data_IF_933582151588
#
_entry.id   IF_933582151588
#
_cell.length_a   1.000
_cell.length_b   1.000
_cell.length_c   1.000
_cell.angle_alpha   90.00
_cell.angle_beta   90.00
_cell.angle_gamma   90.00
#
_symmetry.space_group_name_H-M   'P 1'
#
loop_
_entity.id
_entity.type
_entity.pdbx_description
1 polymer ?
#
# COMPACT_ATOMS: atom_id res chain seq x y z
N UNK A 1 -12.27 -0.90 20.61
CA UNK A 1 -13.44 -0.60 19.97
C UNK A 1 -13.87 -1.83 19.01
N UNK A 2 -14.93 -1.94 18.85
CA UNK A 2 -15.45 -2.86 17.76
C UNK A 2 -16.57 -2.64 17.05
N UNK A 3 -16.55 -2.52 15.57
CA UNK A 3 -17.66 -1.65 14.68
C UNK A 3 -17.61 -2.58 13.21
N UNK A 4 -18.89 -3.07 13.54
CA UNK A 4 -19.19 -3.78 11.90
C UNK A 4 -19.22 -2.28 10.90
N UNK A 5 -18.14 -2.90 10.03
CA UNK A 5 -18.36 -1.79 8.67
C UNK A 5 -19.83 -1.87 7.52
N UNK A 6 -19.88 -0.37 7.24
CA UNK A 6 -21.17 -0.57 6.10
C UNK A 6 -20.41 -0.48 4.91
N UNK A 7 -20.76 -1.15 3.83
CA UNK A 7 -20.60 -0.44 2.46
C UNK A 7 -19.80 0.44 2.20
N UNK A 8 -20.66 1.87 2.32
CA UNK A 8 -20.27 3.55 2.81
C UNK A 8 -18.92 3.49 3.92
N UNK A 9 -18.69 3.07 4.96
CA UNK A 9 -17.37 2.83 5.55
C UNK A 9 -16.34 2.04 4.79
N UNK A 10 -16.34 0.63 3.99
CA UNK A 10 -15.95 0.37 3.72
C UNK A 10 -15.42 0.78 1.80
N UNK A 11 -15.63 1.70 1.48
CA UNK A 11 -15.65 2.32 0.49
C UNK A 11 -14.65 3.56 0.73
N UNK A 12 -15.03 4.79 1.93
CA UNK A 12 -14.35 5.24 2.28
C UNK A 12 -12.90 5.40 2.73
N UNK A 13 -12.57 4.23 3.61
CA UNK A 13 -11.43 3.48 4.04
C UNK A 13 -10.43 2.86 2.76
N UNK A 14 -11.16 2.00 1.48
CA UNK A 14 -10.43 1.39 0.10
C UNK A 14 -9.80 2.87 -0.44
N UNK A 15 -11.27 4.44 -0.55
CA UNK A 15 -9.79 5.36 -1.12
C UNK A 15 -8.85 5.76 -0.01
N UNK A 16 -9.48 6.05 1.22
CA UNK A 16 -8.40 6.56 1.85
C UNK A 16 -7.05 5.51 1.72
N UNK A 17 -7.05 4.25 1.56
CA UNK A 17 -5.90 3.39 1.38
C UNK A 17 -5.55 3.71 -0.05
N UNK A 18 -6.25 3.97 -1.02
CA UNK A 18 -5.03 4.38 -2.09
C UNK A 18 -4.80 5.88 -2.26
N UNK A 19 -5.57 6.43 -1.74
CA UNK A 19 -4.60 7.64 -0.84
C UNK A 19 -3.36 7.31 -0.65
N UNK A 20 -3.42 6.61 0.23
CA UNK A 20 -1.94 6.78 1.75
C UNK A 20 -1.08 5.54 0.56
N UNK A 21 -1.89 4.69 -0.05
CA UNK A 21 -0.75 3.73 -1.10
C UNK A 21 0.38 4.34 -2.02
N UNK A 22 0.54 6.37 -2.00
CA UNK A 22 1.20 6.64 -2.79
C UNK A 22 1.73 5.50 -4.15
N UNK A 23 0.60 5.36 -5.07
CA UNK A 23 0.71 4.40 -6.57
C UNK A 23 0.76 3.32 -6.05
N UNK A 24 1.17 2.20 -4.83
CA UNK A 24 0.79 1.22 -4.77
C UNK A 24 -0.06 0.70 -3.78
N UNK A 25 -0.18 -0.84 -3.80
CA UNK A 25 -1.11 -1.74 -2.83
C UNK A 25 -2.30 -2.03 -3.86
N UNK A 26 -1.92 -2.29 -5.23
CA UNK A 26 -2.77 -2.74 -5.92
C UNK A 26 -4.13 -1.52 -6.39
N UNK A 27 -4.67 -2.30 -7.27
CA UNK A 27 -6.06 -1.08 -7.98
C UNK A 27 -7.06 -1.24 -7.21
N UNK A 28 -8.04 0.04 -6.48
CA UNK A 28 -9.10 0.25 -6.07
C UNK A 28 -9.95 -0.96 -6.59
N UNK A 29 -10.19 -1.35 -8.09
CA UNK A 29 -11.71 -1.63 -8.40
C UNK A 29 -11.35 -3.25 -8.36
N UNK A 30 -10.28 -4.06 -8.03
CA UNK A 30 -9.89 -5.20 -7.71
C UNK A 30 -9.89 -5.37 -6.36
N UNK A 31 -9.81 -4.34 -5.49
CA UNK A 31 -10.01 -4.30 -4.21
C UNK A 31 -11.61 -4.05 -3.78
N UNK A 32 -12.38 -3.17 -4.13
CA UNK A 32 -14.08 -3.31 -4.42
C UNK A 32 -14.38 -4.32 -4.79
N UNK A 33 -13.94 -5.35 -5.59
CA UNK A 33 -14.78 -6.99 -6.12
C UNK A 33 -14.66 -7.60 -4.81
N UNK A 34 -13.00 -7.64 -4.28
CA UNK A 34 -13.24 -8.57 -2.76
C UNK A 34 -13.96 -8.21 -2.27
N UNK A 35 -14.37 -6.79 -1.86
CA UNK A 35 -15.74 -6.45 -0.60
C UNK A 35 -16.70 -7.18 -1.55
N UNK A 36 -17.00 -6.68 -2.71
CA UNK A 36 -18.57 -7.13 -2.95
C UNK A 36 -18.38 -8.73 -2.95
N UNK A 37 -18.00 -9.27 -3.40
CA UNK A 37 -17.58 -10.77 -3.43
C UNK A 37 -17.53 -11.11 -1.97
N UNK A 38 -17.61 -10.83 -0.86
CA UNK A 38 -17.57 -11.22 0.72
C UNK A 38 -19.14 -10.56 0.84
N UNK A 39 -19.80 -9.26 0.49
CA UNK A 39 -20.64 -9.57 0.75
C UNK A 39 -22.06 -10.00 0.24
N UNK A 40 -21.79 -10.58 -1.38
CA UNK A 40 -22.41 -11.52 -2.06
C UNK A 40 -22.86 -13.04 -1.35
N UNK A 41 -21.55 -12.88 -0.73
CA UNK A 41 -21.17 -14.98 -0.20
C UNK A 41 -21.63 -14.00 1.22
N UNK A 42 -22.76 -12.79 1.50
CA UNK A 42 -23.39 -12.98 3.15
C UNK A 42 -22.27 -12.39 4.35
N UNK A 43 -21.27 -12.09 3.96
CA UNK A 43 -19.99 -12.15 5.03
C UNK A 43 -20.61 -10.21 5.53
N UNK A 44 -20.03 -10.41 6.34
CA UNK A 44 -19.42 -9.06 7.35
C UNK A 44 -18.18 -8.50 7.73
N UNK A 45 -17.64 -7.15 7.84
CA UNK A 45 -16.62 -6.92 8.05
C UNK A 45 -16.41 -6.29 9.63
N UNK A 46 -15.49 -7.25 10.52
CA UNK A 46 -15.70 -6.68 11.25
C UNK A 46 -14.12 -5.86 12.21
N UNK A 47 -14.50 -4.73 12.41
CA UNK A 47 -13.10 -4.25 13.15
C UNK A 47 -13.23 -4.06 14.36
N UNK A 48 -11.73 -3.79 15.01
CA UNK A 48 -11.78 -4.18 16.35
C UNK A 48 -10.49 -3.39 16.09
N UNK A 49 -10.04 -2.45 17.62
CA UNK A 49 -8.55 -2.13 17.55
C UNK A 49 -7.95 -3.30 18.19
N UNK A 50 -6.89 -2.84 18.23
CA UNK A 50 -5.23 -4.19 18.97
C UNK A 50 -5.13 -4.21 20.19
N UNK A 51 -5.90 -3.42 20.81
CA UNK A 51 -5.90 -3.31 22.16
C UNK A 51 -7.64 -4.19 22.72
N UNK A 52 -8.11 -4.27 21.68
CA UNK A 52 -9.33 -5.52 21.92
C UNK A 52 -9.44 -6.95 21.85
N UNK A 53 -8.11 -6.95 20.99
CA UNK A 53 -7.57 -8.26 20.49
C UNK A 53 -7.41 -9.34 22.00
N UNK A 54 -8.77 -10.16 21.83
CA UNK A 54 -7.89 -11.13 23.33
C UNK A 54 -6.77 -11.86 23.76
N UNK A 55 -6.19 -12.15 24.84
CA UNK A 55 -4.66 -12.41 24.74
C UNK A 55 -5.05 -14.03 24.02
N UNK A 56 -3.50 -14.22 23.36
CA UNK A 56 -3.69 -15.97 23.26
C UNK A 56 -4.22 -15.86 21.69
N UNK A 57 -4.60 -14.91 21.42
CA UNK A 57 -5.25 -15.38 19.44
C UNK A 57 -4.10 -15.03 18.78
N UNK A 58 -4.47 -15.63 18.18
CA UNK A 58 -3.45 -15.99 16.44
C UNK A 58 -3.88 -15.23 15.45
N UNK A 59 -3.11 -14.34 14.53
CA UNK A 59 -3.15 -13.17 13.64
C UNK A 59 -2.56 -13.70 12.52
N UNK A 60 -2.69 -13.30 11.29
CA UNK A 60 -1.71 -13.27 10.00
C UNK A 60 -2.14 -11.74 9.06
N UNK A 61 -1.22 -11.94 8.02
CA UNK A 61 -1.14 -10.68 7.33
C UNK A 61 -1.10 -11.31 6.69
N UNK A 62 -2.22 -11.66 5.12
CA UNK A 62 -2.49 -11.69 3.75
C UNK A 62 -2.14 -10.39 2.76
N UNK A 63 -1.54 -10.66 1.91
CA UNK A 63 -1.44 -9.88 0.56
C UNK A 63 -0.97 -10.57 -0.69
N UNK A 64 -1.23 -9.68 -1.75
CA UNK A 64 -0.52 -10.16 -2.73
C UNK A 64 0.57 -8.93 -3.26
N UNK A 65 1.63 -9.75 -4.06
CA UNK A 65 2.78 -9.58 -3.74
C UNK A 65 3.43 -9.59 -5.56
N UNK A 66 3.87 -8.69 -6.52
CA UNK A 66 3.90 -8.86 -7.68
C UNK A 66 4.60 -7.36 -8.17
N UNK A 67 4.30 -7.17 -9.41
CA UNK A 67 4.64 -5.84 -10.54
C UNK A 67 3.24 -5.74 -10.89
N UNK A 68 3.33 -4.15 -10.55
CA UNK A 68 1.88 -3.66 -10.87
C UNK A 68 1.73 -3.63 -12.42
N UNK A 69 3.03 -3.55 -13.02
CA UNK A 69 2.44 -3.05 -15.05
C UNK A 69 1.85 -4.81 -15.67
N UNK A 70 1.19 -4.56 -16.47
CA UNK A 70 0.61 -5.69 -17.46
C UNK A 70 1.77 -5.95 -18.19
N UNK A 71 1.60 -7.11 -18.00
CA UNK A 71 2.73 -8.60 -19.37
C UNK A 71 2.34 -8.06 -20.18
N UNK A 72 3.31 -8.29 -21.09
CA UNK A 72 2.85 -8.05 -22.56
C UNK A 72 2.73 -9.53 -23.32
N UNK A 73 1.84 -9.21 -24.43
CA UNK A 73 1.44 -10.25 -25.19
C UNK A 73 2.28 -11.38 -25.18
N UNK A 74 3.51 -11.39 -25.51
CA UNK A 74 4.54 -12.65 -25.57
C UNK A 74 4.95 -13.48 -23.81
N UNK A 75 5.03 -12.70 -23.02
CA UNK A 75 5.09 -13.06 -21.42
C UNK A 75 3.44 -13.64 -21.21
N UNK A 76 2.58 -13.15 -21.28
CA UNK A 76 1.16 -13.66 -21.61
C UNK A 76 1.20 -15.58 -21.93
N UNK A 77 1.72 -15.69 -23.00
CA UNK A 77 1.64 -16.56 -24.21
C UNK A 77 2.11 -17.76 -23.58
N UNK A 78 3.35 -17.81 -22.33
CA UNK A 78 3.59 -18.38 -21.89
C UNK A 78 2.78 -19.26 -20.64
N UNK A 79 2.13 -18.31 -20.52
CA UNK A 79 1.10 -19.21 -19.13
C UNK A 79 -0.20 -19.38 -19.82
N UNK A 80 -0.88 -19.34 -21.14
CA UNK A 80 -1.95 -19.79 -21.86
C UNK A 80 -2.21 -21.20 -21.67
N UNK A 81 -1.11 -22.27 -21.23
CA UNK A 81 -1.42 -23.33 -21.10
C UNK A 81 -1.96 -23.74 -19.91
N UNK A 82 -1.70 -22.93 -18.63
CA UNK A 82 -2.04 -23.23 -17.47
C UNK A 82 -3.50 -23.39 -17.22
N UNK A 83 -3.91 -24.32 -16.58
CA UNK A 83 -5.53 -23.46 -16.53
C UNK A 83 -5.37 -23.40 -15.33
N UNK A 84 -6.49 -21.94 -15.43
CA UNK A 84 -6.59 -21.15 -14.24
C UNK A 84 -7.29 -22.36 -13.37
N UNK A 85 -7.52 -21.87 -11.69
CA UNK A 85 -7.82 -22.32 -10.55
C UNK A 85 -9.40 -21.79 -9.83
N UNK A 86 -9.88 -22.61 -10.18
CA UNK A 86 -11.40 -22.08 -9.83
C UNK A 86 -11.50 -21.27 -8.41
N UNK A 87 -10.84 -21.53 -7.85
CA UNK A 87 -10.71 -21.10 -6.34
C UNK A 87 -9.90 -19.74 -6.04
N UNK A 88 -9.94 -18.86 -5.01
CA UNK A 88 -9.19 -17.63 -4.95
C UNK A 88 -7.51 -18.14 -4.10
N UNK A 89 -6.53 -17.52 -5.14
CA UNK A 89 -5.06 -17.60 -4.46
C UNK A 89 -4.69 -17.60 -3.09
N UNK A 90 -5.54 -16.18 -2.70
CA UNK A 90 -5.36 -15.91 -1.29
C UNK A 90 -6.11 -16.84 -0.04
N UNK A 91 -7.43 -17.80 -0.73
CA UNK A 91 -8.04 -18.37 0.18
C UNK A 91 -7.24 -19.49 0.44
N UNK A 92 -6.65 -19.98 -0.70
CA UNK A 92 -5.94 -21.10 -0.71
C UNK A 92 -4.44 -20.97 0.00
N UNK A 93 -3.78 -20.16 -0.08
CA UNK A 93 -2.71 -19.79 0.67
C UNK A 93 -3.79 -19.43 2.28
N UNK A 94 -4.05 -19.14 2.82
CA UNK A 94 -5.42 -19.19 3.87
C UNK A 94 -5.76 -20.32 4.71
N UNK A 95 -6.04 -21.23 4.09
CA UNK A 95 -6.53 -22.17 4.15
C UNK A 95 -5.41 -23.40 4.18
N UNK A 96 -4.08 -23.23 3.59
CA UNK A 96 -3.30 -24.03 3.94
C UNK A 96 -2.08 -23.19 5.06
N UNK A 97 -2.37 -22.06 5.39
CA UNK A 97 -1.73 -21.97 6.52
C UNK A 97 -2.67 -22.39 7.77
N UNK A 98 -3.56 -22.48 8.03
CA UNK A 98 -4.55 -23.16 8.98
C UNK A 98 -4.44 -24.67 9.37
N UNK A 99 -3.90 -25.08 7.85
CA UNK A 99 -3.74 -26.66 7.68
C UNK A 99 -2.17 -26.95 8.59
N UNK A 100 -1.38 -25.98 8.20
CA UNK A 100 0.33 -26.34 8.45
C UNK A 100 0.14 -25.48 9.98
N UNK A 101 -0.36 -24.66 10.41
CA UNK A 101 0.35 -24.62 11.65
C UNK A 101 -0.84 -24.75 12.96
N UNK A 102 -1.94 -25.69 11.97
CA UNK A 102 -2.96 -26.10 13.19
C UNK A 102 -3.93 -25.04 14.00
N UNK A 103 -3.56 -23.83 13.46
CA UNK A 103 -4.35 -23.07 14.04
C UNK A 103 -5.68 -22.41 13.40
N UNK A 104 -6.39 -21.61 14.64
CA UNK A 104 -7.10 -20.97 14.20
C UNK A 104 -6.84 -19.35 14.44
N UNK A 105 -7.27 -18.39 13.35
CA UNK A 105 -7.15 -17.07 12.98
C UNK A 105 -7.69 -16.39 13.09
N UNK A 106 -7.94 -15.37 14.26
CA UNK A 106 -8.71 -14.47 14.77
C UNK A 106 -9.18 -13.64 14.17
N UNK A 107 -8.03 -12.79 13.42
CA UNK A 107 -8.11 -11.62 12.79
C UNK A 107 -7.00 -11.55 11.32
N UNK A 108 -7.43 -10.76 10.79
CA UNK A 108 -5.81 -10.12 9.86
C UNK A 108 -5.54 -8.96 10.46
N UNK A 109 -4.04 -8.78 10.36
CA UNK A 109 -3.52 -7.11 10.04
C UNK A 109 -2.95 -6.96 8.58
N UNK A 110 -3.61 -5.68 7.90
CA UNK A 110 -2.54 -5.43 6.67
C UNK A 110 -1.01 -5.09 6.53
N UNK A 111 -1.03 -6.18 5.46
CA UNK A 111 0.93 -6.02 4.95
C UNK A 111 0.88 -3.92 4.87
N UNK A 112 -0.16 -3.67 4.14
CA UNK A 112 0.47 -2.06 4.07
C UNK A 112 -1.35 -1.30 3.52
N UNK A 113 -1.57 -0.08 3.32
CA UNK A 113 -2.56 0.58 3.04
C UNK A 113 -2.57 1.09 1.40
N UNK A 114 -3.06 -0.26 0.55
CA UNK A 114 -3.42 0.04 -0.67
C UNK A 114 -5.02 -0.31 -0.91
N UNK A 115 -5.26 0.15 -2.46
CA UNK A 115 -6.81 -0.04 -2.68
C UNK A 115 -7.07 -1.54 -2.83
N UNK A 116 -6.14 -2.60 -3.78
CA UNK A 116 -6.43 -4.09 -3.23
C UNK A 116 -5.75 -4.63 -2.36
N UNK A 117 -4.73 -5.03 -1.47
CA UNK A 117 -4.02 -4.82 -0.56
C UNK A 117 -4.85 -5.51 0.97
N UNK A 118 -4.94 -3.94 0.83
CA UNK A 118 -5.95 -3.98 2.75
C UNK A 118 -7.34 -4.50 2.28
N UNK A 119 -8.35 -4.53 1.03
CA UNK A 119 -9.44 -5.01 0.40
C UNK A 119 -9.35 -6.61 1.09
N UNK A 120 -8.27 -6.99 0.53
CA UNK A 120 -7.49 -8.52 0.45
C UNK A 120 -7.53 -9.31 2.07
N UNK A 121 -6.81 -8.20 2.80
CA UNK A 121 -6.87 -8.48 4.16
C UNK A 121 -8.13 -8.56 4.97
N UNK A 122 -9.09 -7.63 4.20
CA UNK A 122 -10.53 -7.36 4.74
C UNK A 122 -11.04 -8.63 4.40
N UNK A 123 -10.85 -8.92 2.91
CA UNK A 123 -11.60 -10.49 1.97
C UNK A 123 -11.58 -11.74 2.90
N UNK A 124 -10.11 -11.63 3.55
CA UNK A 124 -9.80 -12.98 4.29
C UNK A 124 -10.65 -12.65 5.44
N UNK A 125 -10.28 -12.03 6.53
CA UNK A 125 -10.55 -11.49 7.75
C UNK A 125 -12.20 -12.04 7.26
N UNK A 126 -13.21 -11.44 6.18
CA UNK A 126 -14.42 -11.59 6.45
C UNK A 126 -14.85 -12.96 6.24
N UNK A 127 -14.36 -13.74 5.18
CA UNK A 127 -14.41 -15.77 4.89
C UNK A 127 -14.24 -16.12 5.73
N UNK A 128 -13.21 -15.84 7.01
CA UNK A 128 -12.96 -16.91 7.64
C UNK A 128 -13.84 -16.46 8.75
N UNK A 129 -14.83 -15.36 9.04
CA UNK A 129 -15.79 -15.05 10.06
C UNK A 129 -14.54 -14.42 11.00
N UNK A 130 -13.22 -14.11 10.98
CA UNK A 130 -12.46 -13.25 11.80
C UNK A 130 -12.87 -11.72 11.91
N UNK A 131 -11.66 -11.14 12.38
CA UNK A 131 -12.14 -9.97 12.75
C UNK A 131 -10.74 -8.89 11.86
N UNK A 132 -10.91 -7.69 11.42
CA UNK A 132 -10.47 -6.90 10.54
C UNK A 132 -9.47 -5.90 12.13
N UNK A 133 -7.84 -5.92 12.07
CA UNK A 133 -7.45 -4.85 13.55
C UNK A 133 -7.06 -4.04 12.46
N UNK A 134 -7.65 -2.94 13.79
CA UNK A 134 -7.37 -1.40 13.12
C UNK A 134 -6.03 -1.35 12.92
N UNK A 135 -5.23 -1.78 12.51
CA UNK A 135 -3.55 -1.71 12.62
C UNK A 135 -3.07 -1.79 10.70
N UNK A 136 -2.31 -1.44 10.39
CA UNK A 136 -0.95 -2.06 9.21
C UNK A 136 0.08 -1.84 10.16
N UNK A 137 1.27 -2.71 9.07
CA UNK A 137 2.67 -2.33 8.99
C UNK A 137 3.50 -1.51 8.65
N UNK A 138 2.95 -0.30 7.81
CA UNK A 138 3.61 0.34 6.71
C UNK A 138 3.05 1.72 7.05
N UNK A 139 1.78 1.84 7.05
CA UNK A 139 0.81 3.12 7.13
C UNK A 139 1.04 3.52 5.97
N UNK A 140 1.02 2.93 4.53
CA UNK A 140 1.51 3.36 3.15
C UNK A 140 1.97 2.35 2.83
N UNK A 141 1.90 2.33 1.26
CA UNK A 141 2.16 0.52 0.35
C UNK A 141 3.70 1.19 0.02
N UNK A 142 4.30 -0.79 -0.20
CA UNK A 142 5.56 -0.57 -0.28
C UNK A 142 6.15 -1.70 -0.78
N UNK A 143 7.38 -1.59 -1.47
CA UNK A 143 7.45 -2.28 -2.61
C UNK A 143 8.31 -4.20 -2.03
N UNK A 144 8.60 -4.08 -0.43
CA UNK A 144 9.13 -5.04 -0.03
C UNK A 144 8.84 -5.88 0.98
N UNK A 145 9.07 -6.90 1.69
CA UNK A 145 8.22 -7.57 2.82
C UNK A 145 9.21 -6.88 3.82
N UNK A 146 10.06 -6.57 3.44
CA UNK A 146 11.04 -5.51 4.62
C UNK A 146 10.86 -4.36 4.71
N UNK A 147 10.18 -3.57 4.59
CA UNK A 147 9.53 -2.26 4.58
C UNK A 147 8.66 -1.87 5.15
N UNK A 148 8.84 -2.99 6.94
CA UNK A 148 7.56 -3.01 7.44
C UNK A 148 7.86 -3.01 9.08
N UNK A 149 7.05 -2.85 9.96
CA UNK A 149 7.17 -2.31 11.31
C UNK A 149 8.05 -3.85 12.21
N UNK A 150 7.47 -5.08 11.41
CA UNK A 150 7.35 -5.88 11.56
C UNK A 150 9.50 -6.37 11.91
N UNK A 151 9.85 -5.92 10.63
CA UNK A 151 11.32 -5.97 10.42
C UNK A 151 12.10 -5.30 11.01
N UNK A 152 11.57 -4.14 11.04
CA UNK A 152 11.82 -3.06 12.22
C UNK A 152 12.08 -3.78 13.61
N UNK A 153 11.62 -4.45 14.17
CA UNK A 153 11.36 -5.16 15.24
C UNK A 153 11.38 -6.29 15.50
N UNK A 154 12.64 -6.79 14.55
CA UNK A 154 13.62 -8.06 14.56
C UNK A 154 12.06 -9.14 14.46
N UNK A 155 10.83 -9.39 14.40
CA UNK A 155 9.81 -10.21 13.73
C UNK A 155 9.43 -10.77 12.41
N UNK A 156 10.18 -12.13 12.70
CA UNK A 156 10.30 -12.76 11.38
C UNK A 156 8.99 -13.03 10.31
N UNK A 157 9.06 -13.18 9.24
CA UNK A 157 7.65 -13.23 8.32
C UNK A 157 7.49 -14.76 8.16
N UNK A 158 8.13 -15.67 8.51
CA UNK A 158 8.31 -17.50 8.30
C UNK A 158 7.39 -17.58 9.73
N UNK A 159 7.08 -18.79 9.09
CA UNK A 159 6.02 -19.41 8.03
C UNK A 159 5.70 -18.66 6.96
N UNK A 160 5.82 -18.46 5.64
CA UNK A 160 5.19 -18.02 4.27
C UNK A 160 4.14 -19.15 3.86
N UNK A 161 2.82 -18.81 3.69
CA UNK A 161 2.30 -19.99 2.58
C UNK A 161 2.03 -18.75 1.29
N UNK A 162 2.21 -18.85 0.38
CA UNK A 162 2.21 -18.48 -0.97
C UNK A 162 1.02 -19.35 -2.02
N UNK A 163 -0.29 -19.01 -2.52
CA UNK A 163 -0.84 -19.72 -3.96
C UNK A 163 -0.78 -18.67 -5.29
N UNK A 164 -0.68 -18.98 -6.48
CA UNK A 164 -1.04 -18.49 -7.54
C UNK A 164 -2.50 -19.15 -7.97
N UNK A 165 -2.92 -18.34 -8.94
CA UNK A 165 -3.82 -18.36 -9.80
C UNK A 165 -3.89 -19.86 -10.72
N UNK A 166 -3.08 -20.30 -10.98
CA UNK A 166 -2.89 -21.79 -11.35
C UNK A 166 -3.55 -22.98 -10.43
N UNK A 167 -3.68 -22.50 -9.10
CA UNK A 167 -3.67 -23.28 -7.75
C UNK A 167 -2.58 -24.32 -7.13
N UNK A 168 -1.21 -23.64 -7.40
CA UNK A 168 -0.31 -23.57 -6.81
C UNK A 168 0.26 -22.82 -5.60
N UNK A 169 0.44 -24.23 -4.73
CA UNK A 169 0.69 -23.57 -3.36
C UNK A 169 2.14 -23.83 -2.43
N UNK A 170 2.89 -22.92 -2.21
CA UNK A 170 4.10 -23.46 -1.60
C UNK A 170 4.38 -22.88 0.35
N UNK A 171 4.78 -23.49 0.66
CA UNK A 171 4.91 -22.84 2.08
C UNK A 171 6.60 -22.94 2.02
N UNK A 172 7.17 -21.65 2.26
CA UNK A 172 8.38 -21.65 2.60
C UNK A 172 8.25 -21.46 4.04
N UNK A 173 8.95 -22.65 4.99
CA UNK A 173 9.05 -23.11 6.47
C UNK A 173 10.04 -22.28 6.88
N UNK A 174 10.94 -22.12 6.26
CA UNK A 174 12.05 -21.37 7.45
C UNK A 174 13.00 -20.50 6.09
N UNK A 175 13.59 -19.63 6.51
CA UNK A 175 14.33 -18.39 5.86
C UNK A 175 15.64 -18.27 6.54
N UNK A 176 16.49 -17.60 6.21
CA UNK A 176 17.77 -17.02 6.92
C UNK A 176 17.40 -15.74 7.67
N UNK A 177 16.51 -15.08 6.38
CA UNK A 177 16.17 -13.49 7.53
C UNK A 177 14.79 -13.22 6.18
N UNK A 178 14.52 -11.98 6.87
CA UNK A 178 13.02 -11.10 6.05
C UNK A 178 13.98 -10.97 4.62
N UNK A 179 15.20 -10.46 4.28
CA UNK A 179 15.75 -10.14 2.79
C UNK A 179 15.69 -11.40 2.02
N UNK A 180 15.91 -12.59 3.09
CA UNK A 180 15.48 -14.10 1.92
C UNK A 180 14.36 -14.55 1.45
N UNK A 181 13.38 -13.80 2.35
CA UNK A 181 11.37 -13.74 2.62
C UNK A 181 11.59 -12.91 1.29
N UNK A 182 11.41 -12.14 1.44
CA UNK A 182 11.62 -11.14 0.01
C UNK A 182 11.92 -11.69 -1.07
N UNK A 183 13.10 -11.97 -1.24
CA UNK A 183 13.94 -12.71 -2.65
C UNK A 183 13.04 -14.32 -3.27
N UNK A 184 12.77 -14.97 -2.02
CA UNK A 184 11.71 -16.34 -2.17
C UNK A 184 10.66 -16.41 -2.98
N UNK A 185 9.91 -14.96 -1.88
CA UNK A 185 8.46 -14.62 -2.72
C UNK A 185 8.45 -14.26 -3.84
N UNK A 186 9.17 -13.11 -4.06
CA UNK A 186 9.67 -12.25 -5.04
C UNK A 186 9.95 -13.01 -6.48
N UNK A 187 10.64 -13.91 -6.75
CA UNK A 187 11.15 -15.44 -7.28
C UNK A 187 10.00 -16.19 -7.70
N UNK A 188 9.13 -16.54 -7.06
CA UNK A 188 7.54 -17.40 -6.94
C UNK A 188 6.55 -16.09 -7.62
N UNK A 189 6.77 -14.90 -7.52
CA UNK A 189 5.62 -14.12 -8.01
C UNK A 189 6.08 -13.74 -9.36
N UNK A 190 7.19 -13.51 -9.64
CA UNK A 190 7.84 -13.93 -11.30
C UNK A 190 7.06 -15.02 -12.01
N UNK A 191 7.31 -16.15 -11.49
CA UNK A 191 6.83 -17.38 -12.02
C UNK A 191 5.37 -17.51 -12.17
N UNK A 192 4.75 -16.90 -11.64
CA UNK A 192 3.28 -17.01 -11.31
C UNK A 192 2.45 -15.85 -12.15
N UNK A 193 3.33 -15.45 -12.95
CA UNK A 193 2.53 -14.15 -13.28
C UNK A 193 2.92 -12.88 -12.75
N UNK A 194 3.93 -12.54 -12.49
CA UNK A 194 4.24 -11.48 -11.57
C UNK A 194 3.18 -10.99 -10.46
N UNK A 195 2.55 -12.45 -10.05
CA UNK A 195 1.54 -12.16 -9.18
C UNK A 195 1.33 -13.18 -8.22
N UNK A 196 1.37 -13.12 -6.52
CA UNK A 196 1.16 -14.18 -6.03
C UNK A 196 0.44 -13.89 -5.10
N UNK A 197 -0.25 -13.99 -4.41
CA UNK A 197 -0.96 -14.26 -2.86
C UNK A 197 0.14 -14.80 -1.67
N UNK A 198 0.39 -14.36 -0.86
CA UNK A 198 1.28 -14.69 -0.08
C UNK A 198 0.64 -14.09 1.65
N UNK A 199 0.95 -15.34 2.21
CA UNK A 199 0.33 -15.03 4.05
C UNK A 199 1.16 -15.42 4.35
N UNK A 200 1.50 -14.67 5.77
CA UNK A 200 3.02 -14.02 6.89
C UNK A 200 2.43 -13.59 8.08
N UNK A 201 3.83 -13.74 8.54
CA UNK A 201 4.03 -13.17 10.59
C UNK A 201 2.10 -13.85 11.16
N UNK A 202 2.23 -15.22 10.94
CA UNK A 202 0.82 -16.41 11.34
C UNK A 202 1.37 -16.30 13.01
N UNK A 203 0.84 -15.54 13.97
CA UNK A 203 1.35 -15.31 15.23
C UNK A 203 0.12 -14.91 16.29
N UNK A 204 0.50 -15.23 17.71
CA UNK A 204 -0.08 -14.64 18.60
C UNK A 204 -0.05 -13.03 18.99
N UNK A 205 -1.15 -12.60 18.78
CA UNK A 205 -1.13 -11.32 18.62
C UNK A 205 -0.35 -10.61 19.94
N UNK A 206 0.38 -10.85 20.90
CA UNK A 206 1.14 -9.89 21.86
C UNK A 206 2.60 -10.25 21.01
N UNK A 207 2.84 -10.97 20.11
CA UNK A 207 4.12 -10.51 19.76
C UNK A 207 4.14 -9.38 18.80
N UNK A 208 3.03 -9.28 18.24
CA UNK A 208 3.18 -7.90 17.23
C UNK A 208 2.45 -6.96 17.81
N UNK A 209 1.13 -6.90 18.77
CA UNK A 209 0.73 -5.25 19.24
C UNK A 209 1.07 -4.21 19.28
N UNK A 210 2.66 -4.26 19.76
CA UNK A 210 3.65 -3.24 20.19
C UNK A 210 4.25 -2.80 18.81
N UNK A 211 4.27 -3.68 17.81
CA UNK A 211 5.30 -3.39 16.80
C UNK A 211 4.46 -3.08 15.17
N UNK A 212 3.34 -3.16 15.29
CA UNK A 212 1.64 -2.42 14.60
C UNK A 212 2.14 -1.15 14.54
N UNK A 213 1.41 -0.46 14.14
CA UNK A 213 1.12 0.98 13.35
C UNK A 213 -0.35 0.55 13.26
N UNK A 214 -0.96 1.33 14.90
CA UNK A 214 -1.89 1.19 15.45
C UNK A 214 -3.00 2.53 14.97
N UNK A 215 -4.50 2.38 14.50
CA UNK A 215 -5.29 3.08 14.10
C UNK A 215 -5.36 3.71 12.64
N UNK A 216 -4.54 3.11 11.74
CA UNK A 216 -4.46 3.16 10.52
C UNK A 216 -5.97 3.01 9.13
N UNK A 217 -6.47 1.99 9.92
CA UNK A 217 -7.65 1.79 8.82
C UNK A 217 -8.38 2.99 8.95
N UNK A 218 -9.02 3.40 11.11
CA UNK A 218 -9.73 4.40 10.94
C UNK A 218 -8.75 5.80 10.41
N UNK A 219 -8.00 5.92 10.47
CA UNK A 219 -7.00 7.09 9.77
C UNK A 219 -7.32 7.22 8.18
N UNK A 220 -7.16 6.07 7.28
CA UNK A 220 -7.85 6.12 6.08
C UNK A 220 -9.37 5.96 6.05
N UNK A 221 -10.05 5.65 6.65
CA UNK A 221 -11.54 6.04 6.65
C UNK A 221 -11.86 7.64 7.44
N UNK A 222 -11.12 7.90 7.65
CA UNK A 222 -10.77 9.51 8.01
C UNK A 222 -10.61 10.85 6.70
N UNK A 223 -9.83 9.85 6.05
CA UNK A 223 -9.01 10.58 4.81
C UNK A 223 -9.98 10.19 3.77
N UNK A 224 -10.85 9.11 3.32
CA UNK A 224 -11.50 8.51 2.49
C UNK A 224 -12.96 9.46 3.01
N UNK A 225 -13.78 9.63 4.15
CA UNK A 225 -14.81 10.31 4.45
C UNK A 225 -14.36 12.13 3.58
N UNK A 226 -12.88 12.60 4.16
CA UNK A 226 -12.68 13.70 4.00
C UNK A 226 -12.57 13.72 1.80
N UNK A 227 -11.85 12.86 1.64
CA UNK A 227 -12.48 13.24 0.09
C UNK A 227 -13.52 12.77 -0.31
N UNK A 228 -14.21 11.81 -0.16
CA UNK A 228 -15.71 12.03 -0.41
C UNK A 228 -17.00 13.30 -0.01
N UNK A 229 -16.75 13.63 1.03
CA UNK A 229 -17.34 15.16 0.91
C UNK A 229 -16.73 16.46 0.34
N UNK A 230 -15.40 15.98 -0.17
CA UNK A 230 -15.15 17.34 -0.99
C UNK A 230 -15.25 17.24 -2.56
N UNK A 231 -15.92 16.10 -3.04
CA UNK A 231 -16.18 15.54 -3.71
C UNK A 231 -18.13 15.93 -4.05
N UNK A 232 -18.28 15.33 -3.44
CA UNK A 232 -19.70 15.92 -2.31
C UNK A 232 -20.08 17.47 -2.49
N UNK A 233 -19.27 18.29 -2.08
CA UNK A 233 -19.13 19.50 -2.11
C UNK A 233 -18.64 20.73 -3.11
N UNK A 234 -18.08 19.99 -4.27
CA UNK A 234 -17.28 20.37 -5.02
C UNK A 234 -15.98 20.88 -4.85
N UNK A 235 -15.57 20.88 -3.64
CA UNK A 235 -14.17 21.51 -3.09
C UNK A 235 -13.16 20.44 -3.94
N UNK A 236 -12.01 21.40 -3.60
CA UNK A 236 -10.84 20.56 -4.11
C UNK A 236 -10.26 19.64 -3.59
N UNK A 237 -10.24 18.61 -4.01
CA UNK A 237 -9.56 17.21 -3.16
C UNK A 237 -8.83 17.00 -2.92
N UNK A 238 -7.81 18.07 -3.16
CA UNK A 238 -6.21 17.49 -3.17
C UNK A 238 -5.89 18.37 -1.92
N UNK A 239 -6.53 19.86 -1.16
CA UNK A 239 -6.52 20.46 -0.27
C UNK A 239 -6.89 19.80 0.45
N UNK A 240 -8.24 19.06 0.53
CA UNK A 240 -8.98 18.60 1.59
C UNK A 240 -8.12 16.92 2.14
N UNK A 241 -7.18 16.62 1.63
CA UNK A 241 -6.81 15.16 1.53
C UNK A 241 -5.65 16.08 1.94
N UNK A 242 -4.44 16.80 1.74
CA UNK A 242 -3.27 17.38 2.33
C UNK A 242 -4.41 17.88 3.99
N UNK A 243 -5.16 18.22 4.27
CA UNK A 243 -5.29 19.52 5.35
C UNK A 243 -5.62 18.21 6.34
N UNK A 244 -6.39 16.98 5.79
CA UNK A 244 -6.72 15.86 6.95
C UNK A 244 -5.54 14.97 7.18
N UNK A 245 -4.69 14.86 6.30
CA UNK A 245 -3.57 14.16 6.19
C UNK A 245 -2.33 15.12 7.30
N UNK A 246 -2.50 15.59 7.18
CA UNK A 246 -1.28 17.35 7.89
C UNK A 246 -0.42 17.09 6.93
N UNK A 247 -0.69 17.66 5.61
CA UNK A 247 0.13 17.77 4.67
C UNK A 247 -0.38 18.90 4.04
N UNK A 248 0.68 18.75 2.72
CA UNK A 248 0.47 20.30 1.76
C UNK A 248 0.32 19.48 0.62
N UNK A 249 -0.50 20.65 -0.58
CA UNK A 249 -0.52 20.53 -1.95
C UNK A 249 1.46 20.63 -2.30
N UNK A 250 2.09 19.68 -3.50
CA UNK A 250 3.11 20.23 -3.21
C UNK A 250 3.54 20.42 -4.94
N UNK A 251 2.87 19.55 -6.06
CA UNK A 251 2.30 20.93 -6.92
C UNK A 251 0.98 20.15 -7.96
N UNK A 252 1.03 20.74 -8.71
CA UNK A 252 -0.19 20.80 -9.81
C UNK A 252 0.54 21.01 -11.45
N UNK A 253 0.11 20.46 -12.37
CA UNK A 253 0.27 20.19 -13.16
C UNK A 253 0.04 19.12 -14.06
N UNK A 254 0.20 19.27 -15.54
CA UNK A 254 -0.23 18.18 -16.71
C UNK A 254 0.87 17.71 -16.58
N UNK A 255 0.30 15.88 -16.64
CA UNK A 255 1.34 14.76 -17.65
C UNK A 255 1.91 14.92 -18.83
N UNK A 256 3.87 15.24 -18.87
CA UNK A 256 3.93 15.32 -19.90
C UNK A 256 4.43 14.11 -20.77
N UNK A 257 5.50 13.08 -19.49
CA UNK A 257 6.20 11.99 -20.15
C UNK A 257 6.01 11.07 -18.73
N UNK A 258 6.14 9.90 -19.27
CA UNK A 258 5.93 8.65 -18.22
C UNK A 258 6.69 7.64 -18.65
N UNK A 259 6.87 6.80 -18.09
CA UNK A 259 7.35 5.04 -18.66
C UNK A 259 7.67 4.70 -17.13
N UNK A 260 7.48 3.27 -17.81
CA UNK A 260 7.25 1.96 -16.89
C UNK A 260 7.73 0.66 -17.95
N UNK A 261 8.20 -0.18 -17.08
CA UNK A 261 8.77 -1.33 -17.15
C UNK A 261 9.01 -2.42 -15.67
N UNK A 262 8.34 -3.39 -16.07
CA UNK A 262 8.78 -4.32 -15.26
C UNK A 262 10.25 -5.35 -14.95
N UNK A 263 10.72 -4.99 -14.36
CA UNK A 263 12.34 -5.55 -13.84
C UNK A 263 12.85 -5.96 -12.32
N UNK A 264 12.95 -7.28 -12.37
CA UNK A 264 13.57 -8.07 -11.22
C UNK A 264 11.95 -8.48 -10.19
N UNK A 265 10.82 -8.19 -10.79
CA UNK A 265 9.61 -8.41 -10.17
C UNK A 265 9.08 -7.39 -9.18
N UNK A 266 9.51 -6.20 -10.00
CA UNK A 266 8.90 -4.83 -9.55
C UNK A 266 8.21 -3.87 -10.94
N UNK A 267 7.70 -3.10 -10.53
CA UNK A 267 7.55 -2.19 -11.52
C UNK A 267 8.18 -0.72 -11.21
N UNK A 268 8.84 -0.32 -12.51
CA UNK A 268 9.98 0.90 -12.13
C UNK A 268 9.45 1.67 -13.20
N UNK A 269 9.25 3.02 -12.54
CA UNK A 269 9.02 4.18 -13.95
C UNK A 269 9.29 5.62 -13.47
N UNK A 270 8.97 6.44 -14.15
CA UNK A 270 9.17 7.87 -13.96
C UNK A 270 8.01 8.65 -14.78
N UNK A 271 7.47 9.68 -14.24
CA UNK A 271 6.51 10.81 -14.43
C UNK A 271 6.96 11.77 -14.48
N UNK A 272 6.90 12.47 -15.55
CA UNK A 272 7.17 13.88 -15.95
C UNK A 272 5.87 14.97 -15.75
N UNK A 273 5.98 15.87 -14.95
CA UNK A 273 4.66 16.82 -14.97
C UNK A 273 4.86 18.22 -15.20
N UNK A 274 4.44 18.82 -16.38
CA UNK A 274 4.88 20.31 -16.25
C UNK A 274 3.81 21.11 -15.79
N UNK A 275 3.85 22.15 -14.67
CA UNK A 275 3.63 22.56 -13.91
C UNK A 275 1.73 23.80 -14.62
N UNK A 276 1.33 24.28 -14.14
CA UNK A 276 0.15 24.72 -14.08
C UNK A 276 -0.48 25.75 -13.13
N UNK A 277 -1.02 27.24 -13.57
CA UNK A 277 -1.63 28.00 -12.92
C UNK A 277 0.13 28.38 -11.95
N UNK A 278 -0.16 27.97 -10.63
CA UNK A 278 1.22 29.01 -9.91
C UNK A 278 2.34 28.13 -9.73
N UNK A 279 2.70 27.09 -9.94
CA UNK A 279 3.45 25.92 -10.39
C UNK A 279 3.99 26.62 -12.21
N UNK A 280 3.42 27.29 -12.67
CA UNK A 280 4.53 27.50 -14.38
C UNK A 280 5.68 27.68 -14.16
N UNK A 281 6.14 27.34 -15.46
CA UNK A 281 7.48 27.35 -15.58
C UNK A 281 8.54 26.19 -14.35
N UNK A 282 7.81 25.68 -13.50
CA UNK A 282 8.31 24.42 -12.91
C UNK A 282 8.25 23.02 -13.93
N UNK A 283 8.85 21.98 -12.80
CA UNK A 283 8.58 20.72 -14.00
C UNK A 283 8.86 20.08 -12.45
N UNK A 284 7.86 19.24 -12.41
CA UNK A 284 7.82 17.71 -11.13
C UNK A 284 8.28 16.53 -11.64
N UNK A 285 8.99 16.18 -11.36
CA UNK A 285 9.46 14.67 -11.46
C UNK A 285 9.19 13.36 -10.38
N UNK A 286 8.86 12.17 -10.92
CA UNK A 286 8.41 11.18 -9.69
C UNK A 286 8.80 9.86 -9.90
N UNK A 287 10.09 9.47 -9.37
CA UNK A 287 10.64 8.18 -9.98
C UNK A 287 9.92 7.01 -9.09
N UNK A 288 9.41 6.12 -9.30
CA UNK A 288 8.54 4.70 -9.14
C UNK A 288 9.35 3.45 -9.00
N UNK A 289 9.11 2.93 -7.73
CA UNK A 289 9.43 1.27 -7.65
C UNK A 289 8.18 0.88 -6.81
N UNK A 290 7.48 0.35 -7.88
CA UNK A 290 5.76 0.15 -7.26
C UNK A 290 5.47 1.00 -7.02
N UNK A 291 5.50 1.48 -5.74
CA UNK A 291 5.13 3.12 -4.94
C UNK A 291 6.14 4.58 -5.45
N UNK A 292 5.26 5.73 -5.63
CA UNK A 292 5.92 7.17 -5.33
C UNK A 292 7.22 6.91 -4.66
N UNK A 293 8.73 6.86 -4.86
CA UNK A 293 9.55 7.42 -3.65
C UNK A 293 10.22 7.88 -3.84
N UNK A 294 10.36 9.30 -5.01
CA UNK A 294 11.05 9.90 -4.40
C UNK A 294 10.50 11.14 -5.80
N UNK A 295 10.41 12.15 -5.54
CA UNK A 295 9.97 13.73 -6.23
C UNK A 295 11.32 14.80 -6.11
N UNK A 296 11.13 15.46 -7.42
CA UNK A 296 11.84 16.41 -7.76
C UNK A 296 11.12 17.31 -8.33
N UNK A 297 11.62 18.70 -7.87
CA UNK A 297 11.16 19.72 -8.46
C UNK A 297 12.61 20.67 -9.14
N UNK A 298 12.07 20.55 -10.70
CA UNK A 298 13.65 21.51 -11.25
C UNK A 298 14.85 20.61 -11.16
N UNK A 299 14.63 19.17 -11.30
CA UNK A 299 15.79 17.94 -10.98
C UNK A 299 16.16 18.34 -9.85
N UNK A 300 16.06 19.18 -8.96
CA UNK A 300 16.33 19.32 -7.31
C UNK A 300 15.43 17.82 -6.78
N UNK A 301 15.57 17.23 -5.40
CA UNK A 301 15.30 16.40 -4.87
C UNK A 301 14.11 16.96 -3.79
N UNK A 302 13.36 16.99 -4.27
CA UNK A 302 12.04 17.96 -3.01
C UNK A 302 11.60 16.88 -2.19
N UNK A 303 10.68 15.49 -2.63
CA UNK A 303 10.67 14.43 -1.38
C UNK A 303 10.99 13.27 -1.45
N UNK A 304 11.67 12.55 -0.19
CA UNK A 304 11.84 11.24 -0.12
C UNK A 304 11.42 10.39 0.50
N UNK A 305 10.95 8.79 -0.02
CA UNK A 305 10.86 8.01 1.29
C UNK A 305 11.01 8.49 2.50
N UNK A 306 10.96 8.92 3.76
CA UNK A 306 9.47 7.51 4.15
C UNK A 306 8.48 8.47 3.70
N UNK A 307 8.78 9.53 3.40
CA UNK A 307 7.28 10.63 3.36
C UNK A 307 6.40 10.11 1.89
N UNK A 308 4.93 10.24 2.18
CA UNK A 308 3.82 10.21 0.98
C UNK A 308 3.97 11.05 0.05
N UNK A 309 4.16 10.51 -1.33
CA UNK A 309 4.10 10.91 -2.39
C UNK A 309 2.19 11.04 -3.26
N UNK A 310 1.65 11.31 -2.64
CA UNK A 310 0.17 10.96 -3.15
C UNK A 310 -0.25 11.74 -4.69
N UNK A 311 -0.72 11.10 -5.58
CA UNK A 311 -0.75 11.40 -7.17
C UNK A 311 -2.58 11.54 -6.96
N UNK A 312 -3.23 12.32 -7.72
CA UNK A 312 -4.90 12.52 -8.03
C UNK A 312 -4.90 13.01 -9.31
N UNK A 313 -5.25 12.17 -10.03
CA UNK A 313 -5.96 13.03 -11.10
C UNK A 313 -7.25 13.96 -11.05
N UNK A 314 -7.03 15.27 -11.16
CA UNK A 314 -8.18 16.42 -10.99
C UNK A 314 -8.77 16.05 -12.04
N UNK A 315 -9.20 15.27 -13.12
CA UNK A 315 -10.03 15.35 -14.19
C UNK A 315 -11.82 14.80 -13.47
N UNK A 316 -10.81 13.59 -13.28
CA UNK A 316 -11.87 12.16 -12.61
C UNK A 316 -11.97 12.80 -11.21
N UNK A 317 -11.03 12.91 -10.59
CA UNK A 317 -11.23 13.09 -9.17
C UNK A 317 -10.75 11.75 -8.21
N UNK A 318 -10.16 11.36 -8.59
CA UNK A 318 -9.47 9.61 -7.83
C UNK A 318 -7.47 9.41 -7.88
N UNK A 319 -7.21 8.89 -6.61
CA UNK A 319 -6.19 8.32 -6.69
C UNK A 319 -5.84 8.16 -7.91
N UNK A 320 -4.94 7.94 -8.14
CA UNK A 320 -3.60 7.63 -9.09
C UNK A 320 -3.11 6.06 -8.77
N UNK A 321 -3.44 4.89 -9.62
CA UNK A 321 -1.99 3.77 -9.18
C UNK A 321 -1.40 3.89 -10.33
N UNK A 322 0.06 3.30 -9.82
CA UNK A 322 0.91 3.03 -11.09
C UNK A 322 0.36 1.62 -11.92
N UNK A 323 0.82 1.96 -12.95
CA UNK A 323 1.31 2.42 -14.22
C UNK A 323 0.36 3.72 -14.67
N UNK A 324 -0.85 3.87 -14.09
CA UNK A 324 -1.88 4.09 -14.18
C UNK A 324 -2.02 5.95 -15.09
N UNK A 325 -0.79 6.06 -15.45
CA UNK A 325 -0.78 7.46 -16.06
C UNK A 325 -0.75 7.74 -17.54
N UNK A 326 -1.56 8.83 -17.61
CA UNK A 326 -1.75 9.08 -19.14
C UNK A 326 -1.43 10.16 -19.56
N UNK A 327 -0.47 10.84 -20.76
CA UNK A 327 -0.19 12.02 -21.28
C UNK A 327 -1.46 12.84 -21.43
N UNK A 328 -1.47 13.83 -20.78
CA UNK A 328 -2.27 15.33 -20.80
C UNK A 328 -3.35 15.39 -19.57
N UNK A 329 -2.84 14.07 -18.40
CA UNK A 329 -3.25 13.45 -17.27
C UNK A 329 -2.89 14.94 -16.38
N UNK A 330 -3.95 15.71 -15.93
CA UNK A 330 -4.26 17.04 -15.13
C UNK A 330 -4.00 16.50 -13.65
N UNK A 331 -3.23 16.43 -12.77
CA UNK A 331 -2.50 16.05 -11.90
C UNK A 331 -2.13 16.68 -10.53
N UNK A 332 -2.88 16.55 -9.17
CA UNK A 332 -1.90 16.97 -8.04
C UNK A 332 -1.50 16.35 -6.90
N UNK A 333 0.02 17.07 -6.91
CA UNK A 333 0.53 15.88 -6.09
C UNK A 333 0.09 16.46 -4.43
N UNK A 334 0.08 15.44 -3.62
CA UNK A 334 -0.24 15.70 -2.08
C UNK A 334 1.54 15.01 -1.35
N UNK A 335 1.67 15.88 -0.74
CA UNK A 335 2.62 14.94 0.26
C UNK A 335 1.80 15.07 1.52
N UNK A 336 1.92 13.95 2.01
CA UNK A 336 1.70 13.51 3.39
C UNK A 336 2.95 13.10 4.43
N UNK A 337 2.72 13.41 6.08
CA UNK A 337 4.28 13.04 6.69
C UNK A 337 4.00 11.31 6.60
N UNK A 338 5.73 10.68 7.08
CA UNK A 338 6.03 9.35 6.93
C UNK A 338 5.21 8.93 8.58
N UNK A 339 5.05 7.77 8.50
CA UNK A 339 4.31 7.10 10.01
C UNK A 339 6.18 7.25 10.42
N UNK A 340 5.61 7.66 12.00
CA UNK A 340 6.80 8.19 13.02
C UNK A 340 7.53 6.75 13.07
N UNK A 341 7.40 5.30 13.14
CA UNK A 341 8.34 4.55 13.42
C UNK A 341 8.92 4.27 12.14
N UNK A 342 8.85 4.96 10.72
CA UNK A 342 9.56 4.65 9.38
C UNK A 342 10.48 6.10 9.37
N UNK A 343 10.55 6.68 10.40
CA UNK A 343 11.59 7.89 10.73
C UNK A 343 12.69 7.93 11.62
N UNK A 344 12.30 6.36 12.34
CA UNK A 344 13.27 5.66 13.29
C UNK A 344 14.80 5.63 12.96
N UNK A 345 15.75 5.42 13.26
CA UNK A 345 17.16 4.85 12.82
C UNK A 345 16.83 3.62 12.04
N UNK A 346 16.34 2.72 12.84
CA UNK A 346 15.94 1.13 11.82
C UNK A 346 15.16 1.62 10.61
N UNK A 347 13.54 2.34 10.69
CA UNK A 347 13.04 2.51 9.88
C UNK A 347 13.82 3.31 8.50
N UNK A 348 14.70 4.38 9.03
CA UNK A 348 15.26 5.05 7.52
C UNK A 348 16.38 4.39 7.38
N UNK A 349 16.94 3.43 7.70
CA UNK A 349 18.25 2.34 7.53
C UNK A 349 17.57 1.28 6.27
N UNK A 350 15.69 1.12 6.76
CA UNK A 350 15.46 -0.40 5.70
C UNK A 350 14.82 0.84 4.50
N UNK A 351 14.25 1.87 4.68
CA UNK A 351 13.15 2.28 4.16
C UNK A 351 13.87 4.08 4.02
N UNK A 352 14.55 4.43 3.70
CA UNK A 352 15.44 5.92 3.75
C UNK A 352 15.71 6.18 2.45
N UNK A 353 16.51 7.39 2.22
CA UNK A 353 16.91 7.94 0.91
C UNK A 353 18.24 7.19 0.81
N UNK A 354 18.79 6.17 1.34
CA UNK A 354 19.92 5.57 0.80
C UNK A 354 19.02 3.97 0.08
N UNK A 355 18.11 3.44 0.32
CA UNK A 355 17.54 2.83 -0.25
C UNK A 355 17.29 2.56 -2.02
N UNK A 356 16.62 4.03 -2.16
CA UNK A 356 17.00 4.80 -3.73
C UNK A 356 18.23 5.23 -4.06
N UNK A 357 19.00 5.03 -3.65
CA UNK A 357 20.50 5.39 -4.14
C UNK A 357 20.84 7.34 -3.79
N UNK A 358 20.28 7.89 -3.21
CA UNK A 358 20.59 8.68 -2.58
C UNK A 358 21.70 9.20 -1.22
N UNK A 359 23.02 9.81 -1.42
CA UNK A 359 23.49 9.98 -0.65
C UNK A 359 23.63 11.11 0.01
N UNK A 360 21.72 11.38 0.87
CA UNK A 360 21.96 12.55 1.51
C UNK A 360 20.88 11.80 2.74
N UNK A 361 20.76 12.91 3.70
CA UNK A 361 19.75 12.30 5.00
C UNK A 361 18.61 12.73 4.53
N UNK A 362 17.54 11.72 5.41
CA UNK A 362 16.34 12.03 5.39
C UNK A 362 15.78 13.34 6.05
N UNK A 363 15.16 14.11 5.05
CA UNK A 363 14.47 15.50 5.68
C UNK A 363 13.11 15.44 5.49
N UNK A 364 12.66 15.46 6.44
CA UNK A 364 10.67 15.27 6.58
C UNK A 364 10.19 16.70 6.11
N UNK A 365 9.97 16.25 4.44
CA UNK A 365 9.10 17.23 3.37
C UNK A 365 8.04 18.28 4.03
N UNK A 366 7.18 17.50 4.89
CA UNK A 366 6.19 18.35 5.71
C UNK A 366 6.92 19.38 6.66
N UNK A 367 7.53 18.84 7.39
CA UNK A 367 8.28 19.71 8.47
C UNK A 367 8.74 21.45 7.46
N UNK A 368 9.75 20.60 6.67
CA UNK A 368 10.38 21.66 5.69
C UNK A 368 9.42 22.72 4.76
N UNK A 369 8.26 22.27 4.28
CA UNK A 369 7.71 23.18 3.41
C UNK A 369 6.92 23.93 4.91
N UNK A 370 6.51 23.58 6.11
CA UNK A 370 5.77 24.70 6.78
C UNK A 370 6.98 25.59 7.52
N UNK A 371 8.28 24.90 7.77
CA UNK A 371 8.90 26.21 8.56
C UNK A 371 9.33 26.99 7.09
N UNK A 372 9.61 26.67 6.12
CA UNK A 372 9.74 27.82 4.62
C UNK A 372 8.48 28.62 4.79
N UNK A 373 7.16 29.02 4.70
CA UNK A 373 6.14 29.23 4.48
C UNK A 373 6.14 30.03 5.79
N UNK A 374 6.48 29.94 7.34
CA UNK A 374 7.08 30.78 8.14
C UNK A 374 7.30 32.03 7.97
N UNK A 375 8.70 31.68 7.10
CA UNK A 375 9.11 32.94 6.89
C UNK A 375 9.01 33.38 6.18
N UNK A 376 8.05 33.02 5.29
CA UNK A 376 7.67 34.00 4.18
C UNK A 376 6.54 35.33 4.37
N UNK A 377 5.60 34.64 5.56
CA UNK A 377 4.48 35.72 5.61
C UNK A 377 5.57 36.37 6.96
N UNK A 378 6.48 36.41 7.19
CA UNK A 378 7.33 37.51 8.48
C UNK A 378 7.97 38.32 7.13
N UNK A 379 8.18 38.25 5.68
CA UNK A 379 8.72 39.49 5.07
C UNK A 379 7.36 40.29 4.73
#
# INVERSE_FOLDING_TARGET
MMKTLTRLDLSDILHGCAILGTGGGGELDEGFHYIDKALEAGKTFNLISVENVPAGKNICTPYMLGALTPMSEEEELQYKRLPKADKSSIMTAFKRLEQYTGDEFYGTICCELGGSNTAISFYVAAMANGYIIDADVAGRAVPEITHSTYYFNDIPAAPIVTANEFGECFICENVIDDLRAESVVRALSMISRNDIAAIDHAMPIEQVKDAVIKGTISKSLAIGQAYRKAKEQNKDIADEIANHGEGYVAFRGIVTEFSFKTQDGFTLGDVYIDGTGEYVSNRYHIEVKNENLVSRLNEEVDVTIPDLICCLDMDTLTPITNPNFSQQMNVAIVVLPAPKEFTTERGLEAFGPAYVGLKMPYIAAVERHFKNNRYKNIK
#
